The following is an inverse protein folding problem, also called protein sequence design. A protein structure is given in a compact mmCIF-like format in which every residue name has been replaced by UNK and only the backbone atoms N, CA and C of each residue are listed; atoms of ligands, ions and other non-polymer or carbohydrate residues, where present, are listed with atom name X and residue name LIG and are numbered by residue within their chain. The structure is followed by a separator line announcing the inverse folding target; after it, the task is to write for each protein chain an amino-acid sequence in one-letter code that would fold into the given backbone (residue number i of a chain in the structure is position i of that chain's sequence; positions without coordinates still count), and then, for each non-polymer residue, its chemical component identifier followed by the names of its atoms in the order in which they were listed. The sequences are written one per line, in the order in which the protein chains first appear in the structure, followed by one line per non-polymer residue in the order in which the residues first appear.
data_IF_407020094928
#
_entry.id   IF_407020094928
#
_cell.length_a   1.000
_cell.length_b   1.000
_cell.length_c   1.000
_cell.angle_alpha   90.00
_cell.angle_beta   90.00
_cell.angle_gamma   90.00
#
_symmetry.space_group_name_H-M   'P 1'
#
loop_
_entity.id
_entity.type
_entity.pdbx_description
1 polymer ?
#
# COMPACT_ATOMS: atom_id res chain seq x y z
N UNK A 1 4.02 1.72 -21.84
CA UNK A 1 3.40 0.91 -20.35
C UNK A 1 2.95 2.32 -19.29
N UNK A 2 1.81 2.18 -19.03
CA UNK A 2 1.56 3.32 -18.36
C UNK A 2 0.87 2.57 -16.59
N UNK A 3 1.02 3.18 -15.23
CA UNK A 3 0.89 2.56 -14.02
C UNK A 3 0.35 3.13 -13.37
N UNK A 4 -1.00 2.62 -12.63
CA UNK A 4 -1.61 3.11 -11.49
C UNK A 4 -0.99 3.39 -10.36
N UNK A 5 -1.16 4.11 -9.51
CA UNK A 5 -0.46 4.44 -8.19
C UNK A 5 -1.92 4.70 -7.15
N UNK A 6 -1.91 4.17 -5.93
CA UNK A 6 -2.48 3.92 -4.75
C UNK A 6 -1.35 4.47 -3.67
N UNK A 7 -2.41 4.88 -2.81
CA UNK A 7 -1.63 4.87 -1.03
C UNK A 7 -2.75 4.52 -0.22
N UNK A 8 -2.19 3.39 0.42
CA UNK A 8 -3.26 2.42 1.18
C UNK A 8 -2.59 2.70 2.49
N UNK A 9 -3.78 3.02 3.58
CA UNK A 9 -3.37 3.00 5.33
C UNK A 9 -3.34 1.54 5.69
N UNK A 10 -2.38 1.83 6.43
CA UNK A 10 -1.90 0.74 7.16
C UNK A 10 -2.48 0.16 8.57
N UNK A 11 -3.37 -0.66 9.42
CA UNK A 11 -3.54 -0.21 10.20
C UNK A 11 -2.40 -1.67 11.40
N UNK A 12 -1.88 -1.08 12.26
CA UNK A 12 -0.23 -1.79 12.98
C UNK A 12 -0.64 -3.70 13.30
N UNK A 13 -2.10 -3.75 13.61
CA UNK A 13 -2.76 -5.02 13.97
C UNK A 13 -3.50 -5.61 12.75
N UNK A 14 -3.12 -5.16 11.75
CA UNK A 14 -3.59 -5.98 9.88
C UNK A 14 -2.77 -5.66 8.95
N UNK A 15 -1.79 -4.88 8.76
CA UNK A 15 -0.64 -5.20 7.93
C UNK A 15 -0.37 -5.93 6.89
N UNK A 16 0.05 -7.21 7.61
CA UNK A 16 -0.14 -8.40 6.63
C UNK A 16 -1.52 -8.53 5.61
N UNK A 17 -2.71 -8.37 6.72
CA UNK A 17 -3.77 -8.92 5.86
C UNK A 17 -3.90 -7.68 4.33
N UNK A 18 -4.19 -6.34 5.34
CA UNK A 18 -4.24 -5.31 3.95
C UNK A 18 -3.52 -6.13 2.52
N UNK A 19 -2.16 -5.79 3.02
CA UNK A 19 -1.14 -5.86 2.17
C UNK A 19 -1.26 -7.07 0.65
N UNK A 20 -1.46 -8.36 1.94
CA UNK A 20 -1.80 -9.69 0.97
C UNK A 20 -3.39 -9.29 -0.01
N UNK A 21 -4.30 -9.01 0.67
CA UNK A 21 -5.36 -8.48 -0.12
C UNK A 21 -5.30 -7.27 -1.39
N UNK A 22 -4.57 -6.72 -1.69
CA UNK A 22 -4.11 -5.41 -2.36
C UNK A 22 -3.02 -6.09 -3.30
N UNK A 23 -2.21 -6.95 -3.49
CA UNK A 23 -1.48 -7.92 -3.99
C UNK A 23 -1.81 -9.21 -4.56
N UNK A 24 -3.08 -9.64 -4.14
CA UNK A 24 -4.36 -10.15 -4.76
C UNK A 24 -4.87 -9.79 -6.13
N UNK A 25 -5.05 -8.50 -5.74
CA UNK A 25 -5.87 -7.68 -6.48
C UNK A 25 -4.25 -7.05 -7.69
N UNK A 26 -3.73 -7.82 -7.76
CA UNK A 26 -2.50 -7.49 -8.85
C UNK A 26 -1.73 -5.83 -8.48
N UNK A 27 -2.08 -5.41 -6.93
CA UNK A 27 -0.60 -4.71 -6.83
C UNK A 27 0.57 -5.00 -6.42
N UNK A 28 1.11 -3.85 -7.21
CA UNK A 28 2.97 -4.26 -6.40
C UNK A 28 3.30 -3.10 -5.31
N UNK A 29 3.93 -3.58 -4.29
CA UNK A 29 4.48 -3.01 -3.00
C UNK A 29 5.24 -1.76 -3.59
N UNK A 30 5.95 -0.53 -3.45
CA UNK A 30 6.38 0.29 -3.52
C UNK A 30 7.33 0.43 -2.31
N UNK A 31 6.70 0.50 -1.33
CA UNK A 31 7.20 1.10 -0.20
C UNK A 31 6.28 1.61 0.54
N UNK A 32 6.45 1.38 2.06
CA UNK A 32 5.90 1.82 3.16
C UNK A 32 6.54 2.97 4.08
N UNK A 33 5.53 4.03 4.43
CA UNK A 33 6.09 5.25 5.04
C UNK A 33 5.47 5.68 6.20
N UNK A 34 5.99 6.38 7.43
CA UNK A 34 4.59 6.89 8.69
C UNK A 34 3.92 7.47 7.50
N UNK A 35 2.74 7.53 8.52
CA UNK A 35 1.88 8.55 7.86
C UNK A 35 2.13 10.21 8.31
N UNK A 36 2.22 11.31 7.59
CA UNK A 36 1.97 12.34 8.08
C UNK A 36 1.23 12.65 9.40
N UNK A 37 1.78 13.19 10.29
CA UNK A 37 0.95 13.27 11.59
C UNK A 37 1.23 13.09 12.84
N UNK A 38 2.49 12.15 12.78
CA UNK A 38 3.13 11.60 14.30
C UNK A 38 2.27 10.35 15.05
N UNK A 39 2.75 8.85 14.96
CA UNK A 39 2.34 8.25 15.38
C UNK A 39 2.57 6.89 14.67
N UNK A 40 2.30 5.72 15.04
CA UNK A 40 2.53 4.40 14.53
C UNK A 40 1.66 4.26 13.37
N UNK A 41 0.93 4.85 12.73
CA UNK A 41 0.45 4.59 10.95
C UNK A 41 1.15 4.62 10.16
N UNK A 42 1.08 3.59 9.42
CA UNK A 42 1.88 3.59 8.33
C UNK A 42 1.08 3.51 6.92
N UNK A 43 1.42 3.92 5.77
CA UNK A 43 0.93 4.57 4.53
C UNK A 43 1.74 3.66 3.15
N UNK A 44 1.46 2.40 2.80
CA UNK A 44 1.71 2.07 1.36
C UNK A 44 1.59 2.68 0.49
N UNK A 45 2.41 2.70 -0.12
CA UNK A 45 2.45 3.03 -1.75
C UNK A 45 2.23 1.61 -2.93
N UNK A 46 1.45 1.74 -3.78
CA UNK A 46 1.27 0.32 -4.28
C UNK A 46 1.11 1.09 -5.96
N UNK A 47 1.66 0.04 -6.60
CA UNK A 47 1.65 0.65 -8.13
C UNK A 47 1.18 -0.58 -8.77
N UNK A 48 0.44 -0.81 -9.88
CA UNK A 48 -0.44 -1.70 -10.59
C UNK A 48 -0.21 -1.16 -12.50
N UNK A 49 0.37 -1.88 -13.21
CA UNK A 49 0.58 -1.64 -14.59
C UNK A 49 -0.74 -1.85 -15.51
N UNK A 50 -1.04 -1.18 -15.78
CA UNK A 50 -2.36 -0.89 -16.70
C UNK A 50 -1.95 -0.64 -17.85
N UNK A 51 -2.95 -2.19 -18.87
CA UNK A 51 -2.68 -2.11 -19.83
C UNK A 51 -3.40 -1.67 -20.93
#
# INVERSE_FOLDING_TARGET
MKFEYATVPLLTHATKQILDTWGSDGWELVQVVPAPGGGDQLVAYMKREIK
#
